data_IF_957803366405
#
_entry.id   IF_957803366405
#
_cell.length_a   1.000
_cell.length_b   1.000
_cell.length_c   1.000
_cell.angle_alpha   90.00
_cell.angle_beta   90.00
_cell.angle_gamma   90.00
#
_symmetry.space_group_name_H-M   'P 1'
#
loop_
_entity.id
_entity.type
_entity.pdbx_description
1 polymer ?
#
# COMPACT_ATOMS: atom_id res chain seq x y z
N UNK A 1 -7.70 -2.50 -3.49
CA UNK A 1 -8.18 -1.62 -2.83
C UNK A 1 -7.39 -0.48 -2.32
N UNK A 2 -7.09 -0.62 -0.91
CA UNK A 2 -6.18 -0.11 -0.36
C UNK A 2 -5.29 0.74 -1.05
N UNK A 3 -4.57 -0.12 -1.97
CA UNK A 3 -3.20 0.18 -2.25
C UNK A 3 -3.18 1.91 -2.99
N UNK A 4 -4.65 2.07 -3.29
CA UNK A 4 -4.52 3.05 -4.14
C UNK A 4 -3.83 3.12 -5.68
N UNK A 5 -3.38 1.86 -6.50
CA UNK A 5 -3.05 1.83 -7.04
C UNK A 5 -1.50 1.00 -7.10
N UNK A 6 -0.77 1.02 -6.55
CA UNK A 6 0.33 0.91 -5.78
C UNK A 6 0.93 -0.72 -5.19
N UNK A 7 1.60 -0.81 -4.43
CA UNK A 7 1.93 -1.87 -3.36
C UNK A 7 2.55 -3.22 -4.25
N UNK A 8 2.57 -3.30 -5.58
CA UNK A 8 3.08 -4.23 -6.17
C UNK A 8 1.86 -5.59 -6.21
N UNK A 9 1.95 -6.77 -7.04
CA UNK A 9 1.36 -7.46 -7.71
C UNK A 9 0.38 -8.31 -6.68
N UNK A 10 -0.56 -8.10 -6.89
CA UNK A 10 -1.62 -9.12 -6.14
C UNK A 10 -1.56 -10.48 -6.06
N UNK A 11 -2.06 -10.75 -7.71
CA UNK A 11 -2.20 -12.03 -7.89
C UNK A 11 -1.31 -12.91 -7.86
N UNK A 12 0.26 -12.78 -7.90
CA UNK A 12 1.20 -13.29 -7.77
C UNK A 12 1.54 -13.84 -6.14
N UNK A 13 1.08 -12.55 -5.18
CA UNK A 13 1.15 -12.35 -3.52
C UNK A 13 0.10 -13.27 -3.19
N UNK A 14 -0.80 -13.52 -3.63
CA UNK A 14 -2.18 -13.86 -2.99
C UNK A 14 -1.48 -15.25 -3.36
N UNK A 15 -1.14 -15.77 -4.87
CA UNK A 15 -0.86 -17.24 -4.87
C UNK A 15 0.19 -18.00 -3.89
N UNK A 16 1.29 -17.07 -3.69
CA UNK A 16 2.08 -17.39 -2.55
C UNK A 16 1.61 -17.75 -1.22
N UNK A 17 1.44 -16.18 -0.53
CA UNK A 17 -0.44 -16.59 0.42
C UNK A 17 -0.95 -17.97 0.87
N UNK A 18 -1.63 -18.64 -0.45
CA UNK A 18 -2.15 -19.54 -0.23
C UNK A 18 -1.30 -20.70 -0.43
N UNK A 19 -0.38 -21.05 -1.13
CA UNK A 19 1.02 -22.07 -1.40
C UNK A 19 1.40 -21.83 0.09
N UNK A 20 1.68 -21.24 0.74
CA UNK A 20 2.51 -20.97 1.98
C UNK A 20 1.21 -21.40 3.27
N UNK A 21 0.22 -20.95 3.24
CA UNK A 21 -1.11 -21.41 3.87
C UNK A 21 -1.09 -23.05 3.87
N UNK A 22 -1.35 -23.33 2.67
CA UNK A 22 -1.66 -25.13 2.42
C UNK A 22 -0.35 -25.59 2.95
N UNK A 23 0.95 -25.51 2.43
CA UNK A 23 2.67 -25.92 3.09
C UNK A 23 2.63 -26.29 4.71
N UNK A 24 2.29 -25.17 5.32
CA UNK A 24 2.41 -24.67 6.60
C UNK A 24 1.36 -24.77 7.50
N UNK A 25 0.29 -24.62 6.68
CA UNK A 25 -0.86 -24.36 8.03
C UNK A 25 -1.28 -22.53 7.98
N UNK A 26 -2.41 -22.64 8.57
CA UNK A 26 -3.41 -21.28 8.60
C UNK A 26 -2.65 -20.39 9.66
N UNK A 27 -2.50 -19.10 9.23
CA UNK A 27 -1.78 -18.43 9.84
C UNK A 27 -3.06 -17.49 10.57
N UNK A 28 -2.64 -17.17 12.25
CA UNK A 28 -3.45 -16.09 13.05
C UNK A 28 -3.92 -15.12 13.12
N UNK A 29 -4.31 -14.41 12.82
CA UNK A 29 -4.79 -12.81 12.89
C UNK A 29 -4.97 -12.70 14.26
N UNK A 30 -4.28 -11.60 14.67
CA UNK A 30 -3.94 -11.20 16.28
C UNK A 30 -4.70 -9.65 16.48
N UNK A 31 -5.40 -9.14 17.08
CA UNK A 31 -5.03 -7.92 17.77
C UNK A 31 -4.34 -7.54 18.66
N UNK A 32 -3.48 -6.14 18.59
CA UNK A 32 -2.10 -5.84 18.91
C UNK A 32 -2.29 -5.61 20.27
N UNK A 33 -3.40 -5.81 21.02
CA UNK A 33 -3.29 -5.83 22.07
C UNK A 33 -3.40 -6.88 23.08
N UNK A 34 -3.88 -7.93 22.13
CA UNK A 34 -3.63 -9.31 22.96
C UNK A 34 -2.01 -9.66 23.03
N UNK A 35 -1.27 -9.00 22.17
CA UNK A 35 0.14 -9.33 22.45
C UNK A 35 0.84 -8.21 23.46
N UNK A 36 2.17 -8.98 24.67
CA UNK A 36 2.60 -8.35 25.72
C UNK A 36 3.18 -7.18 25.28
N UNK A 37 2.93 -6.03 25.62
CA UNK A 37 3.61 -4.68 25.62
C UNK A 37 5.53 -4.65 25.04
N UNK A 38 6.21 -5.38 25.33
CA UNK A 38 7.62 -5.47 25.00
C UNK A 38 8.11 -6.66 23.37
N UNK A 39 6.42 -7.20 22.87
CA UNK A 39 6.55 -8.30 22.09
C UNK A 39 6.90 -7.49 20.83
N UNK A 40 8.31 -8.14 20.09
CA UNK A 40 8.88 -7.12 19.01
C UNK A 40 8.00 -7.83 17.95
N UNK A 41 7.05 -6.58 17.31
CA UNK A 41 7.12 -6.50 15.73
C UNK A 41 7.87 -6.51 14.56
N UNK A 42 8.23 -7.12 13.65
CA UNK A 42 8.72 -7.18 12.59
C UNK A 42 7.33 -6.49 11.32
N UNK A 43 7.90 -5.73 11.12
CA UNK A 43 6.66 -4.67 9.53
C UNK A 43 7.87 -5.36 8.60
N UNK A 44 7.34 -6.37 7.92
CA UNK A 44 7.11 -6.40 6.22
C UNK A 44 6.39 -5.83 4.99
N UNK A 45 7.60 -5.62 4.35
CA UNK A 45 6.97 -4.62 2.94
C UNK A 45 8.27 -5.11 1.77
N UNK A 46 8.31 -4.73 0.98
CA UNK A 46 9.12 -4.74 -0.52
C UNK A 46 9.21 -3.40 -0.99
N UNK A 47 10.38 -3.12 -1.53
CA UNK A 47 11.10 -1.81 -1.91
C UNK A 47 11.48 -1.96 -3.03
N UNK A 48 11.16 -1.11 -4.24
CA UNK A 48 11.47 -1.38 -5.96
C UNK A 48 10.52 -0.72 -6.56
N UNK A 49 11.11 -1.25 -7.71
CA UNK A 49 10.08 -0.98 -8.86
C UNK A 49 8.77 -1.85 -9.33
N UNK A 50 7.13 -1.48 -8.92
CA UNK A 50 6.10 -2.15 -9.08
C UNK A 50 6.47 -3.41 -10.78
N UNK A 51 6.84 -2.32 -11.75
CA UNK A 51 7.13 -3.04 -13.06
C UNK A 51 8.19 -4.22 -12.68
N UNK A 52 9.36 -4.37 -11.93
CA UNK A 52 10.04 -5.36 -11.88
C UNK A 52 9.23 -6.79 -11.20
N UNK A 53 9.10 -6.43 -10.16
CA UNK A 53 7.95 -7.37 -9.84
C UNK A 53 7.20 -8.41 -10.55
N UNK A 54 6.71 -8.29 -11.84
CA UNK A 54 5.87 -8.91 -12.70
C UNK A 54 6.77 -9.73 -13.10
N UNK A 55 8.17 -9.93 -13.25
CA UNK A 55 9.19 -10.57 -13.94
C UNK A 55 10.06 -11.07 -12.87
N UNK A 56 10.21 -10.70 -11.45
CA UNK A 56 11.55 -10.91 -10.25
C UNK A 56 10.66 -11.30 -9.19
N UNK A 57 10.40 -12.72 -9.10
CA UNK A 57 9.78 -13.52 -8.16
C UNK A 57 10.79 -13.62 -6.85
N UNK A 58 9.67 -13.81 -5.76
CA UNK A 58 10.37 -13.89 -4.53
C UNK A 58 10.75 -15.38 -4.01
N UNK A 59 11.71 -16.11 -3.88
CA UNK A 59 11.91 -17.35 -3.31
C UNK A 59 10.79 -17.90 -2.44
N UNK A 60 10.33 -17.19 -1.43
CA UNK A 60 9.59 -17.54 -0.56
C UNK A 60 10.01 -17.57 0.88
N UNK A 61 11.72 -17.51 1.05
CA UNK A 61 12.62 -17.29 2.41
C UNK A 61 13.36 -16.37 2.90
N UNK A 62 12.41 -15.17 2.08
CA UNK A 62 13.03 -13.74 2.82
C UNK A 62 12.72 -13.74 4.07
N UNK A 63 11.50 -13.57 4.29
CA UNK A 63 10.94 -13.42 5.36
C UNK A 63 11.94 -14.29 6.70
N UNK A 64 12.17 -15.36 6.38
CA UNK A 64 13.33 -16.25 7.43
C UNK A 64 14.74 -15.38 7.94
N UNK A 65 15.20 -14.83 6.34
CA UNK A 65 16.58 -13.81 6.68
C UNK A 65 15.87 -12.55 7.49
N UNK A 66 15.35 -11.96 7.10
CA UNK A 66 14.83 -10.59 7.32
C UNK A 66 14.43 -10.61 8.97
N UNK A 67 13.97 -11.62 9.78
CA UNK A 67 13.60 -12.51 11.14
C UNK A 67 14.83 -12.53 11.60
N UNK A 68 15.68 -13.36 11.13
CA UNK A 68 17.02 -14.03 11.94
C UNK A 68 17.96 -12.33 11.63
N UNK A 69 18.39 -11.70 10.93
CA UNK A 69 19.21 -10.75 11.04
C UNK A 69 18.48 -9.85 11.80
N UNK A 70 17.05 -9.46 12.09
CA UNK A 70 16.74 -7.90 12.92
C UNK A 70 16.88 -8.90 14.22
N UNK A 71 16.54 -10.08 14.32
CA UNK A 71 16.93 -10.27 15.85
C UNK A 71 18.44 -10.27 15.87
N UNK A 72 18.87 -10.72 15.04
CA UNK A 72 20.65 -10.60 15.58
C UNK A 72 20.78 -8.87 15.91
N UNK A 73 20.73 -8.14 15.38
CA UNK A 73 21.12 -6.45 15.31
C UNK A 73 19.82 -5.89 16.72
N UNK A 74 18.74 -6.69 17.01
CA UNK A 74 18.10 -5.77 17.87
C UNK A 74 18.44 -7.00 19.25
N UNK A 75 18.57 -8.04 19.35
CA UNK A 75 19.20 -8.60 20.35
C UNK A 75 17.76 -9.28 20.74
N UNK A 76 16.41 -8.96 20.35
CA UNK A 76 14.98 -9.36 20.56
C UNK A 76 14.34 -10.59 19.44
N UNK A 77 13.70 -11.43 20.23
CA UNK A 77 13.09 -12.14 19.38
C UNK A 77 11.81 -11.90 18.69
N UNK A 78 11.34 -11.87 16.99
CA UNK A 78 10.54 -10.95 16.74
C UNK A 78 8.91 -12.12 17.37
N UNK A 79 7.65 -11.85 17.30
CA UNK A 79 6.68 -12.13 18.46
C UNK A 79 5.30 -12.33 17.22
N UNK A 80 5.70 -10.88 16.22
CA UNK A 80 4.55 -11.50 15.32
C UNK A 80 5.13 -10.30 13.99
N UNK A 81 4.23 -10.74 13.16
CA UNK A 81 4.67 -9.85 11.81
C UNK A 81 3.57 -8.73 11.81
N UNK A 82 3.53 -7.58 10.88
CA UNK A 82 2.86 -6.96 10.46
C UNK A 82 3.22 -6.53 9.01
N UNK A 83 1.99 -5.77 8.27
CA UNK A 83 2.16 -5.22 6.91
C UNK A 83 3.25 -4.18 7.04
N UNK A 84 3.97 -3.16 6.49
CA UNK A 84 4.75 -2.15 6.25
C UNK A 84 3.64 -1.21 5.84
N UNK A 85 2.76 -1.96 4.58
CA UNK A 85 1.45 -0.89 4.03
C UNK A 85 0.59 -2.31 3.84
N UNK A 86 -0.70 -1.73 3.91
CA UNK A 86 -1.67 -2.90 3.44
C UNK A 86 -1.94 -3.13 2.46
N UNK A 87 -1.72 -2.24 1.35
CA UNK A 87 -2.13 -2.20 -0.22
C UNK A 87 -1.22 -3.21 -0.75
N UNK A 88 -1.83 -3.75 -2.01
CA UNK A 88 -0.97 -4.59 -3.18
C UNK A 88 -0.40 -5.49 -2.16
N UNK A 89 0.36 -6.19 -3.01
CA UNK A 89 1.29 -7.60 -2.63
C UNK A 89 2.03 -7.72 -1.41
N UNK A 90 2.70 -6.41 -0.83
CA UNK A 90 3.15 -5.96 0.46
C UNK A 90 1.79 -6.30 1.25
N UNK A 91 1.12 -6.04 1.51
CA UNK A 91 -0.43 -6.86 2.30
C UNK A 91 0.15 -7.84 2.40
N UNK A 92 0.15 -8.73 1.73
CA UNK A 92 -0.13 -10.26 2.06
C UNK A 92 0.96 -10.96 2.11
N UNK A 93 2.36 -10.04 2.17
CA UNK A 93 3.99 -10.73 2.30
C UNK A 93 3.75 -10.95 4.11
N UNK A 94 3.43 -10.54 5.04
CA UNK A 94 2.98 -10.56 6.08
C UNK A 94 2.84 -12.23 6.54
N UNK A 95 1.69 -12.69 5.73
CA UNK A 95 0.62 -13.35 5.54
C UNK A 95 1.59 -14.96 5.36
N UNK A 96 2.28 -14.72 4.06
CA UNK A 96 3.49 -15.89 3.29
C UNK A 96 4.09 -16.18 4.29
N UNK A 97 5.05 -15.13 4.90
CA UNK A 97 6.03 -15.12 5.93
C UNK A 97 5.59 -15.89 7.60
N UNK A 98 4.48 -15.32 7.61
CA UNK A 98 3.91 -15.75 8.95
C UNK A 98 3.77 -17.29 9.28
N UNK A 99 2.86 -17.85 7.87
CA UNK A 99 2.68 -19.49 7.63
C UNK A 99 3.95 -20.07 7.70
N UNK A 100 5.14 -20.09 7.04
CA UNK A 100 6.33 -20.59 7.34
C UNK A 100 6.91 -20.46 8.58
N UNK A 101 6.92 -19.24 9.14
CA UNK A 101 7.49 -18.93 10.32
C UNK A 101 6.98 -19.17 11.73
N UNK A 102 5.63 -20.13 11.54
CA UNK A 102 4.59 -20.09 12.44
C UNK A 102 4.39 -18.89 13.30
N UNK A 103 4.16 -17.76 12.94
CA UNK A 103 4.33 -16.37 13.59
C UNK A 103 2.58 -16.16 13.38
N UNK A 104 2.25 -15.19 14.34
CA UNK A 104 0.28 -14.51 14.11
C UNK A 104 1.61 -13.05 13.37
N UNK A 105 -0.15 -12.73 12.42
CA UNK A 105 0.09 -11.74 11.95
C UNK A 105 -0.56 -10.53 12.63
N UNK A 106 -0.18 -9.62 12.75
CA UNK A 106 -1.01 -8.45 13.50
C UNK A 106 -2.28 -7.80 12.54
N UNK A 107 -3.21 -7.44 13.23
CA UNK A 107 -4.29 -6.80 12.26
C UNK A 107 -4.27 -5.20 12.43
N UNK A 108 -3.20 -4.92 11.98
CA UNK A 108 -2.53 -3.78 11.78
C UNK A 108 -1.55 -3.60 10.59
N UNK A 109 -1.78 -2.11 10.14
CA UNK A 109 -0.35 -1.81 8.98
C UNK A 109 0.25 -0.61 9.34
N UNK A 110 1.35 -0.25 8.71
CA UNK A 110 2.05 1.53 8.83
C UNK A 110 1.28 2.18 8.12
N UNK A 111 0.20 1.99 7.16
CA UNK A 111 -0.18 3.00 6.16
C UNK A 111 -1.17 3.11 6.26
N UNK A 112 -2.75 2.17 5.96
CA UNK A 112 -3.56 2.11 5.50
C UNK A 112 -4.34 2.23 4.56
N UNK A 113 -2.72 2.03 3.68
CA UNK A 113 -2.79 2.43 2.50
C UNK A 113 -1.42 1.96 1.49
N UNK A 114 -1.47 2.45 0.41
CA UNK A 114 0.36 2.54 0.08
C UNK A 114 0.51 3.66 -0.19
N UNK A 115 1.79 3.89 -0.10
CA UNK A 115 2.72 5.04 -0.56
C UNK A 115 4.25 5.10 -1.17
N UNK A 116 4.56 5.64 -1.23
CA UNK A 116 5.36 4.95 -2.39
C UNK A 116 7.48 4.99 -1.67
N UNK A 117 7.18 5.73 -0.67
CA UNK A 117 8.30 6.02 0.31
C UNK A 117 8.39 5.84 1.68
N UNK A 118 9.72 4.72 1.90
CA UNK A 118 10.12 4.52 3.04
C UNK A 118 9.30 5.19 4.23
N UNK A 119 9.99 6.38 4.33
CA UNK A 119 8.88 7.28 5.24
C UNK A 119 7.55 7.71 6.21
N UNK A 120 6.99 7.62 4.74
CA UNK A 120 5.72 7.75 4.75
C UNK A 120 4.91 6.75 5.57
N UNK A 121 5.20 6.06 6.97
CA UNK A 121 4.27 5.00 7.64
C UNK A 121 3.90 5.83 8.61
N UNK A 122 3.15 6.02 9.44
CA UNK A 122 2.73 6.10 10.94
C UNK A 122 3.49 5.91 11.94
N UNK A 123 4.51 4.97 11.61
CA UNK A 123 5.58 5.17 12.76
C UNK A 123 6.23 5.98 12.39
N UNK A 124 6.98 6.45 11.55
CA UNK A 124 7.81 7.67 11.28
C UNK A 124 6.91 8.66 12.08
N UNK A 125 5.74 9.26 11.83
CA UNK A 125 4.73 10.35 12.48
C UNK A 125 5.08 9.66 13.72
N UNK A 126 5.23 8.79 14.53
CA UNK A 126 5.29 8.71 16.00
C UNK A 126 6.53 8.59 16.26
N UNK A 127 7.87 9.10 15.60
CA UNK A 127 8.83 9.62 16.06
C UNK A 127 9.42 7.87 16.12
N UNK A 128 9.10 7.05 15.77
CA UNK A 128 10.05 5.51 15.87
C UNK A 128 10.76 5.39 14.77
N UNK A 129 12.35 4.93 14.92
CA UNK A 129 13.44 5.06 14.08
C UNK A 129 12.89 4.18 13.43
N UNK A 130 13.68 4.20 12.02
CA UNK A 130 13.41 3.32 10.59
C UNK A 130 14.99 2.19 11.00
N UNK A 131 15.97 2.64 11.68
CA UNK A 131 16.91 1.35 11.83
C UNK A 131 16.58 0.96 13.16
N UNK A 132 17.17 -0.30 13.44
CA UNK A 132 17.61 -0.77 12.32
C UNK A 132 17.10 -1.86 11.28
N UNK A 133 17.54 -1.82 10.10
CA UNK A 133 16.74 -2.34 8.69
C UNK A 133 17.53 -3.42 8.07
N UNK A 134 16.57 -3.98 7.64
CA UNK A 134 17.01 -5.17 6.76
C UNK A 134 16.85 -5.34 5.18
N UNK A 135 17.49 -5.28 4.48
CA UNK A 135 16.67 -5.99 3.41
C UNK A 135 17.51 -7.54 2.32
N UNK A 136 16.47 -8.14 1.89
CA UNK A 136 17.21 -9.33 1.27
C UNK A 136 16.64 -9.32 -0.49
N UNK A 137 17.19 -9.98 -1.14
CA UNK A 137 16.67 -10.79 -2.72
C UNK A 137 16.08 -11.94 -2.77
N UNK A 138 15.65 -12.29 -3.71
CA UNK A 138 15.25 -13.70 -4.29
C UNK A 138 16.68 -14.67 -4.31
N UNK A 139 17.81 -14.11 -4.52
CA UNK A 139 19.23 -14.60 -4.51
C UNK A 139 19.89 -15.23 -2.66
N UNK A 140 19.25 -14.25 -2.19
CA UNK A 140 19.84 -14.71 -0.77
C UNK A 140 21.00 -13.41 -0.30
N UNK A 141 21.34 -11.73 -1.28
CA UNK A 141 21.94 -10.75 -1.26
C UNK A 141 20.78 -10.51 -0.01
N UNK A 142 22.22 -9.98 1.01
CA UNK A 142 21.79 -9.18 2.15
C UNK A 142 21.88 -7.92 2.57
N UNK A 143 21.49 -6.69 2.82
CA UNK A 143 22.16 -5.45 3.40
C UNK A 143 21.30 -5.20 4.47
N UNK A 144 22.11 -4.68 5.61
CA UNK A 144 21.71 -3.83 6.89
C UNK A 144 22.13 -2.53 6.78
N UNK A 145 20.76 -1.87 7.23
CA UNK A 145 21.43 -0.52 7.62
C UNK A 145 20.72 0.37 8.98
N UNK A 146 21.92 0.84 9.18
CA UNK A 146 21.63 2.20 10.47
C UNK A 146 21.88 3.39 9.88
N UNK A 147 20.63 4.33 10.12
CA UNK A 147 20.81 5.33 9.54
C UNK A 147 19.97 6.31 10.42
N UNK A 148 20.56 8.04 10.39
CA UNK A 148 20.32 9.13 11.23
C UNK A 148 18.46 9.42 10.89
N UNK A 149 17.75 9.29 9.80
CA UNK A 149 16.60 9.52 9.76
C UNK A 149 15.85 8.00 8.83
N UNK A 150 14.59 8.38 8.70
CA UNK A 150 13.47 7.92 7.40
C UNK A 150 14.05 8.50 6.35
N UNK A 151 14.21 9.53 5.47
CA UNK A 151 14.40 10.38 4.52
C UNK A 151 16.06 9.72 3.94
N UNK A 152 17.07 9.30 4.91
CA UNK A 152 18.33 8.48 4.98
C UNK A 152 18.00 7.11 4.38
N UNK A 153 17.23 6.54 5.29
CA UNK A 153 16.80 5.30 4.93
C UNK A 153 16.44 4.83 3.31
N UNK A 154 15.13 5.16 2.99
CA UNK A 154 15.06 5.45 1.79
C UNK A 154 16.30 5.66 0.86
N UNK A 155 16.22 6.70 0.68
CA UNK A 155 18.21 6.86 0.00
C UNK A 155 18.76 5.63 -0.54
N UNK A 156 18.99 5.25 1.14
CA UNK A 156 20.25 3.97 1.01
C UNK A 156 19.33 2.66 0.53
N UNK A 157 18.60 2.36 1.20
CA UNK A 157 17.73 1.09 0.38
C UNK A 157 16.69 1.21 -0.39
N UNK A 158 16.44 1.96 -1.30
CA UNK A 158 16.24 2.54 -2.91
C UNK A 158 17.56 2.35 -3.52
N UNK A 159 18.75 2.66 -3.05
CA UNK A 159 20.17 2.27 -4.25
C UNK A 159 20.63 0.96 -3.72
N UNK A 160 20.05 0.28 -2.90
CA UNK A 160 20.55 -1.07 -2.38
C UNK A 160 19.10 -1.60 -3.20
N UNK A 161 17.94 -1.64 -3.80
CA UNK A 161 16.88 -2.20 -4.37
C UNK A 161 17.17 -2.16 -5.66
N UNK A 162 18.02 -1.21 -6.54
CA UNK A 162 18.43 -0.90 -7.83
C UNK A 162 19.63 -2.14 -7.89
N UNK A 163 20.50 -2.12 -6.95
CA UNK A 163 21.71 -3.09 -7.21
C UNK A 163 21.03 -5.01 -6.91
N UNK A 164 20.26 -4.69 -6.01
CA UNK A 164 19.66 -5.97 -5.97
C UNK A 164 18.81 -6.47 -6.99
N UNK A 165 18.59 -5.77 -8.05
CA UNK A 165 18.02 -5.47 -9.46
C UNK A 165 17.16 -5.31 -9.91
N UNK A 166 16.39 -3.99 -9.05
CA UNK A 166 14.79 -3.42 -9.13
C UNK A 166 14.12 -3.59 -7.90
N UNK A 167 14.10 -4.53 -7.32
CA UNK A 167 12.93 -4.93 -5.68
C UNK A 167 14.09 -5.76 -5.11
N UNK A 168 13.45 -5.51 -3.65
CA UNK A 168 13.67 -6.56 -2.70
C UNK A 168 12.89 -6.41 -1.04
N UNK A 169 12.75 -7.41 -0.89
CA UNK A 169 12.10 -7.63 0.41
C UNK A 169 12.70 -7.02 1.70
N UNK A 170 12.39 -6.01 2.84
CA UNK A 170 12.57 -5.41 3.71
C UNK A 170 12.07 -5.77 4.81
N UNK A 171 12.42 -4.90 6.21
CA UNK A 171 11.98 -4.32 7.16
C UNK A 171 12.86 -3.62 7.75
N UNK A 172 12.10 -2.65 8.21
CA UNK A 172 12.73 -1.27 8.64
C UNK A 172 11.54 -0.78 10.04
N UNK A 173 11.47 -0.03 10.33
CA UNK A 173 10.41 0.52 11.61
C UNK A 173 10.07 -0.43 12.84
N UNK A 174 10.49 -1.64 13.08
CA UNK A 174 10.06 -2.43 13.81
C UNK A 174 9.75 -2.26 15.16
N UNK A 175 9.26 -2.48 15.90
CA UNK A 175 8.13 -1.32 16.86
C UNK A 175 8.17 -3.10 17.99
N UNK A 176 7.73 -2.50 19.21
CA UNK A 176 7.34 -3.09 20.37
C UNK A 176 5.32 -2.98 20.23
N UNK A 177 4.80 -4.02 20.84
CA UNK A 177 3.14 -4.07 20.86
C UNK A 177 2.87 -3.00 21.62
N UNK A 178 3.73 -2.28 22.84
CA UNK A 178 3.22 -1.08 23.44
C UNK A 178 3.37 0.21 22.42
N UNK A 179 4.24 0.34 21.40
CA UNK A 179 4.44 1.28 20.58
C UNK A 179 3.44 1.25 19.34
N UNK A 180 3.40 -0.04 19.02
CA UNK A 180 2.13 -0.57 17.67
C UNK A 180 0.92 -0.06 18.02
N UNK A 181 0.45 -0.13 19.30
CA UNK A 181 -1.00 0.68 19.77
C UNK A 181 -1.43 2.26 19.25
N UNK A 182 -0.17 2.76 19.56
CA UNK A 182 0.16 4.01 18.98
C UNK A 182 0.38 4.46 17.54
N UNK A 183 0.82 4.14 17.24
CA UNK A 183 1.85 4.12 16.06
C UNK A 183 1.23 3.23 14.89
N UNK A 184 0.32 2.75 14.69
CA UNK A 184 -0.36 1.64 13.34
C UNK A 184 -1.93 2.10 13.03
N UNK A 185 -1.91 2.05 11.94
CA UNK A 185 -3.64 2.17 11.24
C UNK A 185 -3.65 0.59 12.03
N UNK A 186 -4.80 0.77 12.74
CA UNK A 186 -4.94 -0.62 12.96
C UNK A 186 -6.59 -1.13 12.28
N UNK A 187 -6.61 -2.75 12.59
CA UNK A 187 -7.66 -2.97 11.64
C UNK A 187 -7.83 -3.02 10.34
N UNK A 188 -6.89 -2.70 10.03
CA UNK A 188 -6.62 -2.64 8.51
C UNK A 188 -6.88 -4.43 7.56
N UNK A 189 -5.90 -4.87 8.15
CA UNK A 189 -6.43 -6.95 7.76
C UNK A 189 -7.82 -6.98 7.40
N UNK A 190 -8.17 -6.86 8.81
CA UNK A 190 -10.01 -6.98 8.82
C UNK A 190 -10.77 -6.19 8.16
N UNK A 191 -10.45 -4.84 7.91
CA UNK A 191 -10.73 -4.10 6.32
C UNK A 191 -10.78 -4.25 5.28
N UNK A 192 -9.37 -5.01 4.62
CA UNK A 192 -9.27 -5.88 3.48
C UNK A 192 -10.29 -7.01 3.19
N UNK A 193 -10.26 -7.86 4.11
CA UNK A 193 -11.77 -8.67 4.36
C UNK A 193 -12.54 -8.78 4.33
N UNK A 194 -13.13 -7.20 4.79
CA UNK A 194 -14.73 -6.97 4.55
C UNK A 194 -14.90 -6.48 3.32
N UNK A 195 -13.59 -5.55 2.48
CA UNK A 195 -13.51 -5.35 1.41
C UNK A 195 -13.84 -6.46 0.10
N UNK A 196 -13.49 -7.26 0.59
CA UNK A 196 -13.40 -8.94 -0.53
C UNK A 196 -14.73 -9.80 -0.04
N UNK A 197 -14.98 -9.74 1.21
CA UNK A 197 -16.64 -9.67 1.29
C UNK A 197 -17.78 -9.44 0.58
N UNK A 198 -17.79 -7.66 0.76
CA UNK A 198 -18.67 -6.98 0.16
C UNK A 198 -18.67 -6.89 -1.29
N UNK A 199 -17.59 -7.10 -2.36
CA UNK A 199 -17.04 -8.11 -3.13
C UNK A 199 -18.09 -9.10 -3.58
N UNK A 200 -17.55 -10.27 -2.73
CA UNK A 200 -17.66 -11.60 -3.06
C UNK A 200 -19.30 -12.01 -3.37
N UNK A 201 -20.43 -10.73 -2.06
CA UNK A 201 -21.25 -11.25 -1.69
C UNK A 201 -22.15 -10.39 -2.58
N UNK A 202 -21.90 -9.67 -3.78
CA UNK A 202 -22.79 -8.72 -4.26
C UNK A 202 -23.82 -9.62 -5.36
N UNK A 203 -25.33 -8.92 -4.51
CA UNK A 203 -26.40 -9.76 -5.26
C UNK A 203 -26.64 -9.01 -6.57
N UNK A 204 -25.64 -7.73 -6.75
CA UNK A 204 -26.09 -6.72 -8.09
C UNK A 204 -24.43 -6.33 -8.20
N UNK A 205 -24.30 -5.05 -8.56
CA UNK A 205 -23.16 -4.83 -8.60
C UNK A 205 -22.19 -4.12 -7.26
N UNK A 206 -20.95 -5.20 -7.72
CA UNK A 206 -20.32 -5.28 -6.86
C UNK A 206 -19.85 -3.87 -6.69
N UNK A 207 -19.23 -2.72 -7.61
CA UNK A 207 -18.95 -1.78 -7.27
C UNK A 207 -19.65 -0.73 -6.18
N UNK A 208 -21.20 -1.13 -6.56
CA UNK A 208 -21.84 -0.21 -5.87
C UNK A 208 -21.43 -0.72 -4.23
N UNK A 209 -21.73 -2.14 -3.85
CA UNK A 209 -21.76 -2.63 -1.90
C UNK A 209 -20.06 -2.15 -2.14
N UNK A 210 -19.39 -2.09 -2.85
CA UNK A 210 -17.98 -2.01 -2.42
C UNK A 210 -18.16 0.05 -2.15
N UNK A 211 -19.02 1.12 -3.04
CA UNK A 211 -18.70 1.75 -2.25
C UNK A 211 -19.94 2.42 -1.11
N UNK A 212 -20.44 1.38 -0.87
CA UNK A 212 -21.30 1.47 0.58
C UNK A 212 -20.73 0.76 1.91
N UNK A 213 -19.72 -0.17 1.32
CA UNK A 213 -19.04 -0.97 2.18
C UNK A 213 -17.68 0.71 2.83
N UNK A 214 -17.42 1.12 1.95
CA UNK A 214 -15.96 1.81 2.17
C UNK A 214 -16.58 3.66 2.45
N UNK A 215 -18.17 3.76 2.07
CA UNK A 215 -18.44 5.12 2.28
C UNK A 215 -17.77 6.22 1.69
N UNK A 216 -17.39 5.50 -0.03
CA UNK A 216 -16.44 6.00 -1.23
C UNK A 216 -17.47 6.92 -2.04
N UNK A 217 -16.35 7.94 -2.72
CA UNK A 217 -17.48 8.83 -3.79
C UNK A 217 -17.18 8.54 -5.40
N UNK A 218 -17.91 8.14 -6.21
CA UNK A 218 -17.89 7.78 -7.84
C UNK A 218 -17.80 8.66 -8.09
N UNK A 219 -16.17 8.59 -8.46
CA UNK A 219 -15.65 9.98 -9.23
C UNK A 219 -16.09 10.31 -10.80
N UNK A 220 -15.89 9.11 -11.01
CA UNK A 220 -16.24 9.14 -12.63
C UNK A 220 -16.70 7.36 -12.97
N UNK A 221 -17.67 6.97 -13.78
CA UNK A 221 -18.02 5.69 -14.73
C UNK A 221 -17.34 6.08 -16.57
N UNK A 222 -16.51 4.97 -16.75
CA UNK A 222 -15.70 5.62 -18.23
C UNK A 222 -14.93 4.61 -18.99
N UNK A 223 -14.18 4.79 -19.66
CA UNK A 223 -13.33 4.37 -20.23
C UNK A 223 -11.48 5.01 -20.31
N UNK A 224 -10.69 4.18 -19.87
CA UNK A 224 -9.22 5.00 -20.03
C UNK A 224 -8.78 5.06 -22.13
N UNK A 225 -8.76 6.27 -21.90
CA UNK A 225 -8.81 7.27 -23.51
C UNK A 225 -6.98 7.91 -23.43
N UNK A 226 -6.59 7.61 -22.38
CA UNK A 226 -4.82 8.23 -22.78
C UNK A 226 -4.23 7.67 -21.42
N UNK A 227 -3.24 7.10 -21.43
CA UNK A 227 -2.12 6.23 -20.73
C UNK A 227 -0.70 6.36 -20.97
N UNK A 228 0.02 7.86 -20.11
CA UNK A 228 1.31 8.06 -20.45
C UNK A 228 1.73 7.59 -18.72
N UNK A 229 2.87 6.60 -19.30
CA UNK A 229 3.61 6.51 -18.00
C UNK A 229 5.38 6.06 -18.43
N UNK A 230 5.92 6.38 -17.40
CA UNK A 230 7.86 6.75 -17.44
C UNK A 230 8.20 6.38 -16.04
N UNK A 231 9.19 5.66 -16.40
CA UNK A 231 9.83 5.13 -14.66
C UNK A 231 10.81 6.16 -14.46
N UNK A 232 11.12 6.80 -13.82
CA UNK A 232 12.36 7.74 -13.29
C UNK A 232 12.54 7.43 -11.63
N UNK A 233 13.45 7.52 -11.70
CA UNK A 233 14.04 7.08 -10.29
C UNK A 233 13.85 6.06 -9.59
N UNK A 234 13.38 4.60 -9.89
CA UNK A 234 12.47 3.88 -9.33
C UNK A 234 11.20 3.81 -9.12
N UNK A 235 10.40 5.08 -9.42
CA UNK A 235 9.32 5.10 -9.72
C UNK A 235 8.64 5.14 -10.90
N UNK A 236 7.47 4.76 -10.90
CA UNK A 236 6.27 4.88 -12.19
C UNK A 236 5.18 6.06 -12.08
N UNK A 237 6.01 6.74 -12.89
CA UNK A 237 5.22 8.62 -12.90
C UNK A 237 4.21 8.39 -14.14
N UNK A 238 3.46 9.22 -14.07
CA UNK A 238 2.45 9.26 -15.28
C UNK A 238 1.22 10.20 -15.08
N UNK A 239 0.52 9.64 -16.24
CA UNK A 239 -0.79 10.49 -15.88
C UNK A 239 -2.12 9.82 -17.03
N UNK A 240 -3.05 9.47 -16.75
CA UNK A 240 -4.19 8.89 -17.34
C UNK A 240 -4.95 9.58 -18.04
N UNK A 241 -5.87 9.38 -18.92
CA UNK A 241 -7.32 10.03 -18.88
C UNK A 241 -8.56 9.00 -19.42
N UNK A 242 -9.59 9.47 -18.56
CA UNK A 242 -10.77 8.84 -18.25
C UNK A 242 -12.13 9.39 -19.24
N UNK A 243 -12.66 8.67 -20.07
CA UNK A 243 -13.80 9.63 -20.87
C UNK A 243 -14.97 8.78 -19.83
N UNK A 244 -15.57 9.82 -19.68
CA UNK A 244 -16.94 9.26 -19.14
C UNK A 244 -17.82 8.90 -19.90
N UNK A 245 -18.83 7.69 -19.66
CA UNK A 245 -19.48 6.71 -20.20
C UNK A 245 -20.71 6.56 -19.18
N UNK A 246 -22.31 6.36 -20.07
CA UNK A 246 -23.71 6.74 -19.00
C UNK A 246 -24.02 7.79 -18.62
N UNK A 247 -24.08 8.08 -17.48
CA UNK A 247 -24.32 9.08 -16.96
C UNK A 247 -23.18 10.38 -16.78
N UNK A 248 -21.94 9.68 -17.19
CA UNK A 248 -20.62 10.66 -16.83
C UNK A 248 -20.47 11.00 -18.50
N UNK A 249 -21.15 10.90 -19.54
CA UNK A 249 -20.97 10.89 -20.64
C UNK A 249 -20.70 12.40 -21.22
N UNK A 250 -19.14 12.87 -21.74
CA UNK A 250 -19.18 14.29 -21.80
C UNK A 250 -17.55 14.78 -20.91
N UNK A 251 -17.62 13.47 -19.88
CA UNK A 251 -16.95 14.48 -18.79
C UNK A 251 -15.67 13.35 -18.97
N UNK A 252 -14.33 14.28 -18.67
CA UNK A 252 -13.07 14.26 -19.19
C UNK A 252 -12.25 14.06 -17.10
N UNK A 253 -11.60 13.05 -17.08
CA UNK A 253 -11.13 12.97 -15.92
C UNK A 253 -9.73 12.49 -16.38
N UNK A 254 -9.07 13.42 -15.53
CA UNK A 254 -7.42 12.76 -15.60
C UNK A 254 -7.15 12.64 -14.16
N UNK A 255 -6.07 11.66 -14.29
CA UNK A 255 -4.98 10.92 -12.89
C UNK A 255 -4.05 11.26 -12.82
N UNK A 256 -3.45 11.58 -11.84
CA UNK A 256 -1.93 12.12 -11.79
C UNK A 256 -1.53 10.56 -10.69
N UNK A 257 -0.25 10.14 -11.36
CA UNK A 257 0.32 9.02 -11.03
C UNK A 257 1.69 8.99 -10.61
N UNK A 258 2.16 8.54 -9.28
CA UNK A 258 3.52 8.22 -9.12
C UNK A 258 3.88 7.08 -7.88
N UNK A 259 3.69 5.64 -8.82
CA UNK A 259 3.07 4.30 -8.00
C UNK A 259 1.85 4.08 -7.89
N UNK A 260 1.35 5.04 -6.65
CA UNK A 260 -0.23 5.11 -6.75
C UNK A 260 -0.73 6.28 -7.39
N UNK A 261 -2.05 6.51 -7.24
CA UNK A 261 -3.22 7.21 -7.89
C UNK A 261 -3.13 8.72 -7.04
N UNK A 262 -2.56 10.01 -7.64
CA UNK A 262 -2.16 10.66 -6.43
C UNK A 262 -3.15 11.70 -6.46
N UNK A 263 -3.75 12.09 -7.50
CA UNK A 263 -4.95 13.07 -7.61
C UNK A 263 -5.79 13.20 -8.75
N UNK A 264 -7.14 13.55 -8.71
CA UNK A 264 -8.03 13.65 -10.10
C UNK A 264 -8.44 14.85 -10.15
N UNK A 265 -8.58 15.55 -11.42
CA UNK A 265 -9.20 16.25 -11.95
C UNK A 265 -10.46 16.27 -12.85
N UNK A 266 -10.66 17.39 -12.89
CA UNK A 266 -11.95 17.37 -14.40
C UNK A 266 -12.23 18.77 -14.81
N UNK A 267 -11.22 18.60 -15.70
CA UNK A 267 -10.94 20.25 -16.61
C UNK A 267 -10.50 21.29 -15.50
N UNK A 268 -9.40 20.51 -14.90
CA UNK A 268 -8.50 21.50 -14.17
C UNK A 268 -9.09 21.73 -12.68
N UNK A 269 -10.54 21.33 -12.19
CA UNK A 269 -11.23 21.40 -10.86
C UNK A 269 -10.73 20.13 -10.21
N UNK A 270 -10.23 19.94 -8.86
CA UNK A 270 -9.87 19.06 -8.04
C UNK A 270 -10.84 18.44 -8.02
N UNK A 271 -10.76 17.18 -8.13
CA UNK A 271 -12.05 15.72 -7.51
C UNK A 271 -11.80 15.26 -6.37
N UNK A 272 -10.18 14.46 -6.14
CA UNK A 272 -9.85 14.18 -4.90
C UNK A 272 -7.84 14.29 -5.08
N UNK A 273 -7.65 14.41 -4.02
CA UNK A 273 -5.97 14.07 -3.47
C UNK A 273 -5.39 13.38 -2.45
N UNK A 274 -4.05 12.56 -2.78
CA UNK A 274 -3.79 12.40 -1.61
C UNK A 274 -3.88 13.40 -0.60
N UNK A 275 -3.75 12.77 0.44
CA UNK A 275 -3.74 11.11 1.48
C UNK A 275 -4.93 10.70 1.02
N UNK A 276 -5.90 11.28 0.83
CA UNK A 276 -7.23 10.22 0.56
C UNK A 276 -7.03 9.37 -0.42
N UNK A 277 -7.42 7.80 -0.83
CA UNK A 277 -7.65 7.26 -1.37
C UNK A 277 -8.26 7.13 -2.74
N UNK A 278 -7.67 7.28 -3.86
CA UNK A 278 -8.17 7.22 -5.31
C UNK A 278 -7.83 5.88 -6.09
N UNK A 279 -8.86 5.07 -6.22
CA UNK A 279 -8.73 3.68 -6.76
C UNK A 279 -9.44 3.50 -8.24
N UNK A 280 -8.48 3.25 -8.99
CA UNK A 280 -9.03 2.59 -9.74
C UNK A 280 -9.76 1.21 -10.12
N UNK A 281 -11.10 0.93 -10.12
CA UNK A 281 -11.83 -0.58 -10.43
C UNK A 281 -12.20 -1.19 -11.52
N UNK A 282 -12.26 -2.45 -12.49
CA UNK A 282 -12.63 -2.82 -13.34
C UNK A 282 -14.32 -2.34 -12.97
N UNK A 283 -15.28 -1.63 -13.94
CA UNK A 283 -16.52 -1.85 -13.88
C UNK A 283 -17.53 -2.55 -13.52
N UNK A 284 -17.07 -3.86 -13.83
CA UNK A 284 -17.87 -5.06 -14.13
C UNK A 284 -17.44 -5.57 -12.39
N UNK A 285 -16.27 -6.27 -12.19
CA UNK A 285 -15.70 -7.02 -11.14
C UNK A 285 -15.64 -5.93 -9.90
N UNK A 286 -15.55 -4.88 -10.14
CA UNK A 286 -14.86 -4.24 -9.06
C UNK A 286 -13.60 -4.51 -8.44
N UNK A 287 -12.43 -5.34 -9.57
CA UNK A 287 -11.28 -5.53 -9.51
C UNK A 287 -10.60 -4.07 -9.37
N UNK A 288 -9.71 -4.18 -8.12
CA UNK A 288 -8.58 -3.07 -8.38
C UNK A 288 -7.58 -3.04 -9.77
N UNK A 289 -7.42 -2.26 -10.10
CA UNK A 289 -6.18 -1.82 -11.64
C UNK A 289 -5.33 -1.28 -10.97
N UNK A 290 -4.10 -2.04 -10.64
CA UNK A 290 -2.81 -1.60 -10.40
C UNK A 290 -2.54 -0.26 -11.84
N UNK A 291 -1.67 0.75 -10.98
CA UNK A 291 -1.12 1.91 -11.77
C UNK A 291 -0.35 1.11 -13.17
N UNK A 292 0.73 0.12 -12.91
CA UNK A 292 1.28 -0.66 -13.78
C UNK A 292 0.16 -1.74 -15.14
N UNK A 293 -0.78 -1.59 -14.75
CA UNK A 293 -1.75 -2.61 -15.50
C UNK A 293 -2.66 -1.80 -15.66
N UNK A 294 -3.08 -0.71 -15.72
CA UNK A 294 -3.92 0.17 -16.39
C UNK A 294 -3.68 0.17 -17.79
N UNK A 295 -4.39 0.35 -18.96
CA UNK A 295 -4.31 -0.04 -20.47
C UNK A 295 -5.49 0.74 -21.38
N UNK A 296 -5.24 1.55 -22.32
CA UNK A 296 -6.17 2.27 -23.35
C UNK A 296 -7.13 1.19 -23.07
N UNK A 297 -8.17 2.14 -23.34
CA UNK A 297 -9.73 0.66 -23.87
C UNK A 297 -10.14 -0.16 -22.55
N UNK A 298 -9.89 -0.06 -21.24
CA UNK A 298 -10.61 -0.31 -20.20
C UNK A 298 -11.09 0.10 -19.55
N UNK A 299 -12.44 -0.42 -19.09
CA UNK A 299 -13.98 0.23 -19.08
C UNK A 299 -13.52 0.31 -17.29
N UNK A 300 -13.97 1.27 -16.82
CA UNK A 300 -13.42 1.41 -15.49
C UNK A 300 -14.55 2.34 -14.47
N UNK A 301 -14.39 2.10 -13.47
CA UNK A 301 -15.11 3.42 -12.27
C UNK A 301 -14.26 3.85 -11.66
N UNK A 302 -13.65 5.45 -11.05
CA UNK A 302 -13.12 5.36 -10.34
C UNK A 302 -13.59 6.18 -9.12
N UNK A 303 -13.24 5.41 -7.90
CA UNK A 303 -13.38 5.81 -6.50
C UNK A 303 -12.72 6.36 -5.80
N UNK A 304 -13.18 7.24 -4.75
CA UNK A 304 -12.15 7.87 -4.01
C UNK A 304 -12.85 7.56 -2.41
N UNK A 305 -12.01 8.01 -1.62
CA UNK A 305 -12.57 7.55 -0.16
C UNK A 305 -11.68 7.95 0.84
N UNK A 306 -12.21 8.28 2.32
CA UNK A 306 -11.41 9.10 3.21
C UNK A 306 -10.20 8.30 3.68
N UNK A 307 -9.08 8.80 3.83
CA UNK A 307 -7.48 7.82 4.57
C UNK A 307 -8.07 7.82 5.92
N UNK A 308 -6.81 6.98 6.79
CA UNK A 308 -7.09 7.08 7.92
C UNK A 308 -6.67 8.31 8.51
N UNK A 309 -7.50 8.95 9.71
CA UNK A 309 -7.20 9.97 10.24
C UNK A 309 -6.08 10.71 10.58
N UNK A 310 -4.78 9.80 10.69
CA UNK A 310 -3.64 10.15 11.42
C UNK A 310 -2.98 10.88 10.23
N UNK A 311 -3.19 10.55 8.61
CA UNK A 311 -2.54 11.37 7.66
C UNK A 311 -3.60 12.64 7.31
N UNK A 312 -4.45 13.10 7.98
CA UNK A 312 -5.13 14.86 7.56
C UNK A 312 -4.09 15.43 8.80
N UNK A 313 -3.53 14.69 9.70
CA UNK A 313 -3.42 15.54 10.71
C UNK A 313 -1.74 16.76 10.04
N UNK A 314 -1.20 18.03 10.95
CA UNK A 314 -0.93 18.38 10.01
C UNK A 314 0.78 18.06 9.59
N UNK A 315 0.82 16.98 10.08
CA UNK A 315 2.08 16.19 9.89
C UNK A 315 2.09 14.83 8.81
N UNK A 316 0.55 14.37 8.70
CA UNK A 316 0.75 14.08 7.91
C UNK A 316 0.09 14.28 6.56
N UNK A 317 -0.31 15.62 6.52
CA UNK A 317 -0.56 16.47 5.11
C UNK A 317 1.30 17.03 5.25
N UNK A 318 1.76 16.84 5.69
CA UNK A 318 2.95 17.65 5.57
C UNK A 318 4.13 16.35 4.66
N UNK A 319 3.72 15.34 5.34
CA UNK A 319 4.31 14.00 4.93
C UNK A 319 3.79 13.41 3.58
N UNK A 320 2.55 13.65 3.42
CA UNK A 320 1.53 12.78 2.35
C UNK A 320 0.67 13.31 1.55
N UNK A 321 0.14 15.27 2.00
CA UNK A 321 -0.40 15.91 0.91
C UNK A 321 0.36 16.05 -0.33
N UNK A 322 -0.71 16.75 -1.17
CA UNK A 322 -0.14 16.67 -2.92
C UNK A 322 0.87 17.29 -2.99
N UNK A 323 1.60 18.37 -1.78
CA UNK A 323 2.74 19.49 -2.18
C UNK A 323 4.03 18.47 -1.69
N UNK A 324 3.82 17.73 -0.73
CA UNK A 324 4.92 16.41 -0.91
C UNK A 324 5.08 15.86 -2.00
N UNK A 325 4.43 15.28 -2.96
CA UNK A 325 4.66 14.93 -4.13
C UNK A 325 4.50 16.00 -5.13
N UNK A 326 5.27 17.45 -5.37
CA UNK A 326 5.68 18.62 -6.16
C UNK A 326 3.91 18.96 -6.86
N UNK A 327 2.91 18.44 -6.16
CA UNK A 327 1.62 19.09 -6.53
C UNK A 327 1.51 20.91 -5.86
N UNK A 328 1.25 21.99 -6.66
CA UNK A 328 0.78 23.36 -5.72
C UNK A 328 -0.09 23.08 -5.85
N UNK A 329 -1.54 22.12 -4.49
CA UNK A 329 -1.80 22.28 -4.29
C UNK A 329 -2.20 22.14 -2.61
N UNK A 330 -2.82 22.49 -2.30
CA UNK A 330 -3.93 22.48 -1.14
C UNK A 330 -5.02 21.08 -0.87
N UNK A 331 -4.30 20.15 0.42
CA UNK A 331 -5.25 19.22 0.82
C UNK A 331 -6.63 19.64 0.97
N UNK A 332 -7.22 18.85 0.30
CA UNK A 332 -8.84 19.54 0.63
C UNK A 332 -9.73 17.51 0.88
N UNK A 333 -10.40 17.59 1.67
CA UNK A 333 -11.07 15.95 1.70
C UNK A 333 -12.38 15.59 0.99
N UNK A 334 -12.09 14.86 0.68
CA UNK A 334 -13.06 13.79 -0.35
C UNK A 334 -14.41 14.01 -0.15
N UNK A 335 -14.86 14.21 0.87
CA UNK A 335 -15.95 14.41 1.00
C UNK A 335 -16.37 16.34 0.78
N UNK A 336 -15.92 17.10 1.51
CA UNK A 336 -16.22 18.47 0.89
C UNK A 336 -15.85 18.41 -0.48
N UNK A 337 -15.22 18.18 -0.93
CA UNK A 337 -14.85 18.49 -2.43
C UNK A 337 -15.94 17.53 -3.28
N UNK A 338 -16.94 16.32 -3.06
CA UNK A 338 -18.12 15.60 -2.93
C UNK A 338 -18.99 16.53 -3.23
N UNK A 339 -19.35 17.48 -1.78
CA UNK A 339 -20.40 17.61 -1.57
C UNK A 339 -20.50 19.53 -2.18
N UNK A 340 -19.43 20.18 -2.63
CA UNK A 340 -18.92 20.87 -3.67
C UNK A 340 -19.64 20.91 -5.17
N UNK A 341 -19.99 19.45 -5.07
CA UNK A 341 -20.23 18.75 -6.73
C UNK A 341 -21.99 18.36 -6.95
N UNK A 342 -22.23 17.72 -6.19
CA UNK A 342 -23.65 17.52 -5.41
C UNK A 342 -24.85 18.53 -5.94
#
# INVERSE_FOLDING_TARGET
>A
MLSAGGGGDVHYSLLQALQATEDYGPVALVDVDELPGDALIMPCGAIGSPLVSVEKFENGDEGDRLREYLQYLTGRRVAALMASEIGGGNGLLPITWAARLGLPVVDADGMGRAFPEVPQVTMHLAGIPASPAVMTDERGNLAMFRTISGPWMERLERAAAVEFGGTASSTEFSLTAAQARQATVRNSVSLAIRIGEAIGSAAGSPVAALIAELGAFSLVNGKMSDVERRSIRGFARGSVRIEGLGEDAGRLISLELQNENLVAFERGRLLASVPDLITVLDSETADAISTESIRYGQRVTVIAFACDPVWRTERGIAATGPRAFGYDLDYQPVEELADATA
#
